data_IF_471124167181
#
_entry.id   IF_471124167181
#
_cell.length_a   1.000
_cell.length_b   1.000
_cell.length_c   1.000
_cell.angle_alpha   90.00
_cell.angle_beta   90.00
_cell.angle_gamma   90.00
#
_symmetry.space_group_name_H-M   'P 1'
#
loop_
_entity.id
_entity.type
_entity.pdbx_description
1 polymer ?
#
# COMPACT_ATOMS: atom_id res chain seq x y z
N UNK A 1 -1.90 20.18 -19.67
CA UNK A 1 -3.25 20.95 -19.93
C UNK A 1 -3.91 19.75 -18.69
N UNK A 2 -3.97 18.50 -18.91
CA UNK A 2 -4.11 17.58 -18.04
C UNK A 2 -4.19 18.23 -16.27
N UNK A 3 -2.98 18.65 -15.70
CA UNK A 3 -2.94 18.82 -14.42
C UNK A 3 -3.56 20.06 -14.07
N UNK A 4 -3.79 20.91 -15.07
CA UNK A 4 -4.09 22.18 -14.58
C UNK A 4 -5.85 21.96 -14.25
N UNK A 5 -5.65 21.45 -15.24
CA UNK A 5 -7.68 20.50 -15.00
C UNK A 5 -7.90 20.17 -13.73
N UNK A 6 -6.99 18.87 -13.25
CA UNK A 6 -7.06 18.44 -11.86
C UNK A 6 -6.64 19.48 -10.65
N UNK A 7 -5.98 20.07 -10.75
CA UNK A 7 -5.99 21.34 -9.55
C UNK A 7 -6.88 22.42 -9.59
N UNK A 8 -7.65 22.58 -10.67
CA UNK A 8 -8.74 23.45 -10.73
C UNK A 8 -10.10 22.58 -10.43
N UNK A 9 -10.33 21.27 -10.55
CA UNK A 9 -11.50 20.65 -10.04
C UNK A 9 -11.59 20.14 -8.39
N UNK A 10 -10.07 20.44 -7.86
CA UNK A 10 -9.76 20.50 -6.31
C UNK A 10 -9.80 21.48 -5.98
N UNK A 11 -9.90 22.94 -6.94
CA UNK A 11 -10.45 23.72 -5.92
C UNK A 11 -11.68 24.42 -6.30
N UNK A 12 -12.23 24.08 -7.20
CA UNK A 12 -13.77 24.28 -6.97
C UNK A 12 -14.58 24.22 -5.36
N UNK A 13 -14.93 25.73 -5.68
CA UNK A 13 -15.72 25.62 -4.53
C UNK A 13 -17.36 25.42 -4.50
N UNK A 14 -18.07 25.44 -2.95
CA UNK A 14 -19.58 24.94 -3.32
C UNK A 14 -20.22 25.95 -3.91
N UNK A 15 -21.10 25.99 -4.74
CA UNK A 15 -21.95 26.50 -6.09
C UNK A 15 -23.31 26.58 -5.17
N UNK A 16 -24.29 27.52 -4.97
CA UNK A 16 -25.51 27.79 -4.78
C UNK A 16 -26.26 27.82 -6.54
N UNK A 17 -27.18 26.99 -6.49
CA UNK A 17 -27.53 27.21 -7.85
C UNK A 17 -28.92 28.27 -7.66
N UNK A 18 -29.29 28.94 -9.58
CA UNK A 18 -30.75 29.67 -9.15
C UNK A 18 -31.92 28.75 -8.42
N UNK A 19 -31.83 27.88 -8.29
CA UNK A 19 -33.27 26.76 -7.76
C UNK A 19 -32.90 27.16 -6.13
N UNK A 20 -31.81 27.63 -5.44
CA UNK A 20 -31.18 27.16 -4.07
C UNK A 20 -30.73 26.21 -3.30
N UNK A 21 -30.10 25.04 -4.58
CA UNK A 21 -29.99 24.20 -4.28
C UNK A 21 -28.00 24.33 -4.31
N UNK A 22 -27.43 23.70 -3.23
CA UNK A 22 -25.96 23.87 -3.58
C UNK A 22 -25.54 22.35 -3.71
N UNK A 23 -24.45 22.54 -4.45
CA UNK A 23 -23.51 21.84 -5.15
C UNK A 23 -22.09 21.45 -4.78
N UNK A 24 -21.73 20.89 -3.72
CA UNK A 24 -20.72 20.77 -3.12
C UNK A 24 -19.95 20.53 -4.26
N UNK A 25 -18.45 21.52 -4.29
CA UNK A 25 -17.34 21.51 -4.57
C UNK A 25 -16.27 19.84 -4.20
N UNK A 26 -15.30 19.58 -5.16
CA UNK A 26 -14.99 18.36 -5.18
C UNK A 26 -14.30 18.43 -3.25
N UNK A 27 -13.39 19.23 -2.99
CA UNK A 27 -12.99 18.84 -1.64
C UNK A 27 -14.03 18.75 -0.46
N UNK A 28 -14.84 19.34 -0.60
CA UNK A 28 -15.89 19.27 0.45
C UNK A 28 -16.35 18.17 0.15
N UNK A 29 -16.96 17.12 -0.76
CA UNK A 29 -17.19 16.15 -1.10
C UNK A 29 -16.74 15.08 -0.01
N UNK A 30 -15.00 15.12 -0.65
CA UNK A 30 -13.94 14.74 -0.11
C UNK A 30 -13.94 14.53 1.26
N UNK A 31 -13.46 15.37 2.01
CA UNK A 31 -13.83 15.76 3.13
C UNK A 31 -15.24 15.24 3.96
N UNK A 32 -16.88 14.55 3.43
CA UNK A 32 -17.71 14.03 3.97
C UNK A 32 -17.62 12.76 3.81
N UNK A 33 -17.27 12.56 2.65
CA UNK A 33 -17.08 10.74 2.45
C UNK A 33 -15.72 9.89 3.15
N UNK A 34 -14.80 10.76 3.23
CA UNK A 34 -13.29 10.45 3.84
C UNK A 34 -13.78 10.51 5.55
N UNK A 35 -14.98 10.84 6.00
CA UNK A 35 -14.89 11.23 7.08
C UNK A 35 -13.80 12.35 8.15
N UNK A 36 -13.63 13.29 7.00
CA UNK A 36 -12.67 14.83 7.65
C UNK A 36 -13.50 15.45 7.33
N UNK A 37 -14.53 16.01 7.70
CA UNK A 37 -15.06 17.30 7.63
C UNK A 37 -15.26 18.17 8.39
N UNK A 38 -14.37 17.75 9.54
CA UNK A 38 -13.99 19.16 10.24
C UNK A 38 -12.80 19.94 9.52
N UNK A 39 -12.32 19.24 8.05
CA UNK A 39 -11.15 19.62 7.65
C UNK A 39 -11.47 20.32 6.80
N UNK A 40 -12.41 20.63 6.41
CA UNK A 40 -13.56 21.52 5.63
C UNK A 40 -13.30 23.24 5.83
N UNK A 41 -13.39 24.08 5.34
CA UNK A 41 -13.04 25.15 4.97
C UNK A 41 -13.29 26.19 3.85
N UNK A 42 -14.65 27.15 3.97
CA UNK A 42 -14.80 28.14 2.59
C UNK A 42 -13.58 28.46 1.44
N UNK A 43 -12.64 28.93 2.44
CA UNK A 43 -11.48 29.87 1.94
C UNK A 43 -10.38 28.57 2.00
N UNK A 44 -10.37 27.29 1.79
CA UNK A 44 -9.22 26.40 1.51
C UNK A 44 -8.12 26.11 0.61
N UNK A 45 -7.37 26.13 0.70
CA UNK A 45 -6.32 25.90 -0.41
C UNK A 45 -5.90 24.65 -0.83
N UNK A 46 -5.24 24.41 -1.72
CA UNK A 46 -4.05 23.54 -2.05
C UNK A 46 -3.78 22.34 -1.12
N UNK A 47 -3.08 23.19 -0.26
CA UNK A 47 -2.69 23.10 0.82
C UNK A 47 -3.05 22.03 1.56
N UNK A 48 -4.30 22.89 1.72
CA UNK A 48 -5.60 21.61 3.14
C UNK A 48 -6.14 20.67 2.18
N UNK A 49 -6.77 20.76 1.25
CA UNK A 49 -6.53 19.56 0.08
C UNK A 49 -5.22 18.17 0.18
N UNK A 50 -3.85 18.69 0.54
CA UNK A 50 -2.83 17.93 0.74
C UNK A 50 -3.27 17.39 1.86
N UNK A 51 -3.09 18.01 2.62
CA UNK A 51 -2.91 17.95 4.25
C UNK A 51 -4.32 16.59 4.51
N UNK A 52 -5.50 16.66 3.81
CA UNK A 52 -6.38 15.79 4.30
C UNK A 52 -5.68 14.28 3.59
N UNK A 53 -5.14 14.11 2.54
CA UNK A 53 -4.76 12.67 1.67
C UNK A 53 -3.67 11.90 2.50
N UNK A 54 -3.70 10.47 2.83
CA UNK A 54 -3.18 9.98 3.36
C UNK A 54 -2.00 9.65 2.85
N UNK A 55 -0.50 9.81 3.47
CA UNK A 55 0.71 9.73 3.47
C UNK A 55 1.02 8.09 3.44
N UNK A 56 2.29 8.04 2.59
CA UNK A 56 2.52 6.90 2.76
C UNK A 56 4.20 6.87 2.41
N UNK A 57 5.18 5.50 2.74
CA UNK A 57 6.19 5.76 2.69
C UNK A 57 6.32 4.52 1.82
N UNK A 58 6.99 4.58 0.60
CA UNK A 58 6.85 3.19 -0.62
C UNK A 58 8.02 3.39 -1.32
N UNK A 59 8.11 1.77 -1.24
CA UNK A 59 9.15 1.34 -2.39
C UNK A 59 9.35 2.01 -3.33
N UNK A 60 10.26 2.48 -4.21
CA UNK A 60 10.45 3.07 -5.41
C UNK A 60 10.56 1.97 -6.51
N UNK A 61 9.98 2.02 -7.89
CA UNK A 61 9.99 0.65 -8.49
C UNK A 61 11.52 0.72 -9.10
N UNK A 62 11.98 1.99 -9.16
CA UNK A 62 13.72 1.95 -9.99
C UNK A 62 14.48 1.53 -8.75
N UNK A 63 14.42 1.68 -7.62
CA UNK A 63 15.19 1.42 -6.66
C UNK A 63 16.05 -0.29 -6.84
N UNK A 64 17.72 0.19 -6.34
CA UNK A 64 17.80 -1.52 -6.92
C UNK A 64 17.48 -1.91 -5.81
N UNK A 65 17.16 -1.58 -4.58
CA UNK A 65 16.51 -3.04 -3.38
C UNK A 65 15.31 -3.56 -3.54
N UNK A 66 14.22 -2.66 -5.04
CA UNK A 66 12.96 -3.39 -5.30
C UNK A 66 13.33 -4.33 -6.22
N UNK A 67 14.70 -5.04 -7.05
CA UNK A 67 14.60 -5.85 -7.88
C UNK A 67 15.51 -7.24 -7.61
N UNK A 68 14.95 -8.49 -7.25
CA UNK A 68 15.74 -9.28 -6.79
C UNK A 68 15.97 -9.87 -8.08
N UNK A 69 17.57 -11.15 -8.11
CA UNK A 69 17.65 -11.76 -9.41
C UNK A 69 17.65 -12.79 -8.45
N UNK A 70 16.47 -14.03 -9.33
CA UNK A 70 16.24 -15.17 -9.06
C UNK A 70 16.76 -16.39 -9.59
N UNK A 71 16.77 -17.63 -9.51
CA UNK A 71 17.09 -18.72 -10.28
C UNK A 71 16.26 -19.45 -10.75
N UNK A 72 15.25 -19.49 -9.49
CA UNK A 72 13.63 -20.13 -10.13
C UNK A 72 12.75 -19.58 -11.38
N UNK A 73 12.78 -20.53 -12.35
CA UNK A 73 11.42 -19.89 -13.33
C UNK A 73 10.45 -19.88 -13.03
N UNK A 74 9.79 -20.99 -12.24
CA UNK A 74 8.64 -21.32 -11.76
C UNK A 74 8.31 -20.52 -10.55
N UNK A 75 7.70 -19.50 -10.96
CA UNK A 75 6.95 -18.88 -10.06
C UNK A 75 6.07 -19.05 -8.81
N UNK A 76 5.35 -20.03 -9.92
CA UNK A 76 4.30 -20.77 -8.81
C UNK A 76 4.83 -21.44 -7.33
N UNK A 77 6.16 -22.53 -7.85
CA UNK A 77 7.13 -23.27 -6.85
C UNK A 77 7.62 -21.89 -5.67
N UNK A 78 8.38 -21.38 -6.47
CA UNK A 78 8.65 -20.24 -5.35
C UNK A 78 8.03 -19.54 -4.45
N UNK A 79 6.49 -19.25 -5.12
CA UNK A 79 5.44 -18.37 -4.28
C UNK A 79 5.31 -19.41 -3.11
N UNK A 80 4.48 -20.87 -3.16
CA UNK A 80 4.29 -22.15 -2.61
C UNK A 80 5.87 -21.81 -1.60
N UNK A 81 6.83 -22.09 -1.63
CA UNK A 81 7.83 -22.24 -0.68
C UNK A 81 7.76 -20.72 0.05
N UNK A 82 7.70 -19.47 -0.68
CA UNK A 82 7.38 -18.48 0.07
C UNK A 82 6.45 -18.13 1.25
N UNK A 83 5.46 -18.54 0.43
CA UNK A 83 4.08 -19.22 1.61
C UNK A 83 4.71 -19.78 2.78
N UNK A 84 5.48 -21.24 2.55
CA UNK A 84 5.52 -21.94 4.04
C UNK A 84 6.68 -20.82 4.98
N UNK A 85 7.61 -19.95 4.61
CA UNK A 85 8.62 -19.39 4.95
C UNK A 85 8.15 -17.86 5.54
N UNK A 86 7.14 -17.72 5.18
CA UNK A 86 5.84 -16.17 5.16
C UNK A 86 5.08 -16.79 6.85
N UNK A 87 4.43 -17.44 6.46
CA UNK A 87 3.84 -18.44 7.57
C UNK A 87 4.60 -18.58 8.82
N UNK A 88 6.30 -19.15 8.80
CA UNK A 88 6.63 -19.02 9.94
C UNK A 88 7.22 -17.91 10.80
N UNK A 89 7.51 -16.96 9.44
CA UNK A 89 8.26 -15.63 9.97
C UNK A 89 6.84 -14.98 10.76
N UNK A 90 5.67 -15.48 10.06
CA UNK A 90 4.83 -14.60 11.08
C UNK A 90 4.43 -14.99 12.40
N UNK A 91 4.30 -16.29 12.48
CA UNK A 91 3.66 -16.88 13.69
C UNK A 91 5.26 -16.70 14.60
N UNK A 92 6.50 -16.15 14.22
CA UNK A 92 7.74 -16.11 14.97
C UNK A 92 7.56 -14.20 15.45
N UNK A 93 6.86 -13.48 14.69
CA UNK A 93 7.20 -11.86 14.49
C UNK A 93 5.78 -11.32 15.01
N UNK A 94 4.37 -11.93 14.76
CA UNK A 94 3.49 -11.03 15.32
C UNK A 94 3.16 -10.40 16.58
N UNK A 95 3.97 -11.21 17.14
CA UNK A 95 3.94 -10.21 18.59
C UNK A 95 4.88 -8.89 18.84
N UNK A 96 5.61 -9.12 17.89
CA UNK A 96 7.24 -7.97 17.80
C UNK A 96 6.16 -6.83 16.71
N UNK A 97 5.62 -7.21 15.38
CA UNK A 97 5.05 -6.54 14.56
C UNK A 97 3.52 -5.73 15.21
N UNK A 98 3.02 -6.39 16.02
CA UNK A 98 1.99 -5.33 16.81
C UNK A 98 2.29 -4.65 17.68
N UNK A 99 3.40 -5.04 18.57
CA UNK A 99 3.85 -3.86 19.49
C UNK A 99 4.37 -2.40 19.23
N UNK A 100 5.20 -3.25 17.91
CA UNK A 100 5.88 -1.97 17.64
C UNK A 100 5.29 -1.35 16.46
N UNK A 101 3.92 -1.97 15.65
CA UNK A 101 4.19 -1.12 14.74
C UNK A 101 2.32 -1.21 14.08
N UNK A 102 1.62 -2.02 15.39
CA UNK A 102 0.36 -2.35 15.43
C UNK A 102 -0.45 -3.11 14.76
N UNK A 103 0.44 -4.07 14.02
CA UNK A 103 -0.18 -4.99 12.83
C UNK A 103 -0.81 -6.31 13.83
N UNK A 104 -1.97 -6.34 13.71
CA UNK A 104 -2.88 -7.37 13.88
C UNK A 104 -3.22 -8.50 13.28
N UNK A 105 -2.88 -8.49 11.98
CA UNK A 105 -3.46 -9.29 11.00
C UNK A 105 -3.13 -9.29 9.68
N UNK A 106 -2.81 -10.05 8.45
CA UNK A 106 -2.87 -9.84 7.24
C UNK A 106 -3.44 -10.82 6.33
N UNK A 107 -4.03 -10.23 5.36
CA UNK A 107 -4.35 -10.93 4.23
C UNK A 107 -3.84 -10.83 2.88
N UNK A 108 -3.87 -12.18 2.04
CA UNK A 108 -2.85 -12.45 0.99
C UNK A 108 -4.06 -12.16 -0.38
N UNK A 109 -3.28 -11.55 -1.34
CA UNK A 109 -4.28 -11.29 -2.74
C UNK A 109 -3.12 -11.23 -3.46
N UNK A 110 -3.75 -11.80 -4.98
CA UNK A 110 -3.64 -11.87 -6.31
C UNK A 110 -3.87 -11.10 -7.20
N UNK A 111 -3.27 -10.59 -7.78
CA UNK A 111 -3.60 -9.78 -8.96
C UNK A 111 -3.32 -10.27 -10.34
N UNK A 112 -3.61 -10.75 -11.22
CA UNK A 112 -3.73 -11.32 -13.02
C UNK A 112 -4.23 -10.24 -13.84
N UNK A 113 -3.21 -9.54 -14.17
CA UNK A 113 -3.84 -8.29 -15.03
C UNK A 113 -4.94 -7.62 -14.29
N UNK A 114 -5.87 -7.30 -14.54
CA UNK A 114 -7.03 -6.54 -13.91
C UNK A 114 -8.18 -7.29 -12.97
N UNK A 115 -7.80 -8.69 -13.06
CA UNK A 115 -8.30 -9.38 -11.94
C UNK A 115 -7.59 -9.33 -10.63
N UNK A 116 -8.17 -9.24 -9.55
CA UNK A 116 -8.39 -8.99 -8.69
C UNK A 116 -8.88 -10.57 -7.90
N UNK A 117 -8.03 -11.46 -7.07
CA UNK A 117 -8.29 -12.36 -6.15
C UNK A 117 -7.95 -12.25 -4.31
N UNK A 118 -8.57 -12.18 -3.76
CA UNK A 118 -8.80 -11.53 -2.10
C UNK A 118 -8.96 -12.93 -1.93
N UNK A 119 -8.82 -12.74 -0.06
CA UNK A 119 -8.53 -14.08 0.64
C UNK A 119 -7.78 -14.97 0.28
N UNK A 120 -6.47 -15.34 -0.43
CA UNK A 120 -6.05 -15.77 -0.78
C UNK A 120 -5.06 -17.16 0.28
N UNK A 121 -5.76 -18.68 0.25
CA UNK A 121 -5.14 -18.95 0.82
C UNK A 121 -3.84 -20.30 0.30
N UNK A 122 -3.35 -20.20 -0.94
CA UNK A 122 -2.52 -20.85 -1.42
C UNK A 122 -1.85 -19.53 -2.61
N UNK A 123 -0.71 -19.20 -1.99
CA UNK A 123 -0.10 -17.95 -3.02
C UNK A 123 0.90 -18.57 -4.08
N UNK A 124 0.97 -19.75 -4.41
CA UNK A 124 1.58 -20.55 -5.66
C UNK A 124 0.17 -19.91 -7.07
N UNK A 125 -0.84 -20.22 -6.81
CA UNK A 125 -2.30 -19.36 -7.42
C UNK A 125 -1.96 -18.32 -8.32
N UNK A 126 -1.20 -17.41 -7.79
CA UNK A 126 -0.60 -16.32 -8.10
C UNK A 126 0.45 -16.43 -9.20
N UNK A 127 0.83 -17.37 -9.83
CA UNK A 127 1.58 -18.13 -10.29
C UNK A 127 2.91 -16.46 -11.60
N UNK A 128 2.59 -16.13 -11.94
CA UNK A 128 3.43 -14.99 -12.93
C UNK A 128 2.87 -13.75 -12.31
N UNK A 129 1.57 -13.67 -11.72
CA UNK A 129 0.87 -12.37 -11.65
C UNK A 129 1.40 -11.75 -10.66
N UNK A 130 0.87 -10.95 -9.76
CA UNK A 130 1.59 -10.19 -8.61
C UNK A 130 0.88 -10.35 -6.93
N UNK A 131 1.49 -10.67 -6.13
CA UNK A 131 0.92 -11.58 -4.67
C UNK A 131 0.91 -10.30 -3.85
N UNK A 132 0.35 -10.01 -3.63
CA UNK A 132 0.42 -8.86 -2.14
C UNK A 132 -0.45 -9.21 -0.95
N UNK A 133 0.68 -9.05 0.12
CA UNK A 133 0.03 -9.16 1.10
C UNK A 133 -0.04 -7.94 1.87
N UNK A 134 -1.59 -7.40 2.78
CA UNK A 134 -1.92 -6.44 3.34
C UNK A 134 -1.80 -6.62 4.64
N UNK A 135 -1.31 -5.79 5.55
CA UNK A 135 -1.53 -5.94 6.64
C UNK A 135 -2.11 -4.77 7.20
N UNK A 136 -2.85 -5.39 8.43
CA UNK A 136 -4.29 -4.37 9.13
C UNK A 136 -3.98 -4.35 10.35
N UNK A 137 -4.97 -3.26 11.33
CA UNK A 137 -4.42 -2.49 12.68
C UNK A 137 -5.85 -3.84 12.98
N UNK A 138 -5.72 -3.38 14.29
CA UNK A 138 -6.82 -4.30 15.44
C UNK A 138 -7.92 -3.54 14.83
N UNK A 139 -8.32 -2.07 14.21
CA UNK A 139 -9.69 -1.88 13.56
C UNK A 139 -10.00 -2.37 11.72
N UNK A 140 -9.39 -3.10 11.59
CA UNK A 140 -9.13 -3.68 10.43
C UNK A 140 -8.75 -2.74 9.45
N UNK A 141 -8.07 -1.26 9.55
CA UNK A 141 -7.61 -1.08 8.27
C UNK A 141 -6.57 -0.82 8.11
N UNK A 142 -6.09 -1.35 6.63
CA UNK A 142 -4.58 -1.38 5.90
C UNK A 142 -3.65 -0.80 6.71
N UNK A 143 -2.51 -0.86 7.15
CA UNK A 143 -1.44 -0.13 7.22
C UNK A 143 -0.50 -0.38 6.62
N UNK A 144 0.08 -1.36 6.06
CA UNK A 144 1.03 -1.53 4.94
C UNK A 144 1.06 -2.76 3.87
N UNK A 145 1.79 -3.32 3.01
CA UNK A 145 1.70 -3.89 2.48
C UNK A 145 3.40 -4.70 2.09
N UNK A 146 3.19 -5.81 1.77
CA UNK A 146 4.22 -6.06 0.79
C UNK A 146 4.06 -6.29 -0.48
N UNK A 147 4.71 -6.52 -1.65
CA UNK A 147 4.43 -6.93 -2.82
C UNK A 147 5.62 -8.07 -3.67
N UNK A 148 4.98 -8.44 -4.72
CA UNK A 148 5.96 -9.80 -5.64
C UNK A 148 5.34 -9.46 -6.65
N UNK A 149 6.40 -9.14 -7.80
CA UNK A 149 6.16 -10.21 -9.36
C UNK A 149 7.12 -10.40 -10.03
N UNK A 150 7.08 -11.72 -10.49
CA UNK A 150 8.40 -12.12 -11.81
C UNK A 150 7.83 -10.78 -12.89
N UNK A 151 9.27 -10.49 -13.93
CA UNK A 151 9.31 -9.85 -14.47
C UNK A 151 8.77 -11.08 -16.06
N UNK A 152 7.95 -10.61 -16.85
CA UNK A 152 8.02 -11.63 -18.08
C UNK A 152 9.16 -11.54 -19.09
N UNK A 153 9.79 -10.32 -18.96
CA UNK A 153 10.78 -10.43 -20.41
C UNK A 153 11.43 -10.54 -19.46
N UNK A 154 12.35 -10.48 -18.33
CA UNK A 154 13.81 -9.94 -17.70
C UNK A 154 14.26 -11.20 -17.01
N UNK A 155 14.69 -11.60 -16.26
CA UNK A 155 15.57 -12.93 -15.12
C UNK A 155 15.28 -11.54 -13.86
N UNK A 156 14.19 -10.87 -13.75
CA UNK A 156 14.34 -9.75 -12.39
C UNK A 156 12.59 -10.27 -11.72
N UNK A 157 13.00 -10.46 -10.33
CA UNK A 157 11.63 -10.26 -9.76
C UNK A 157 11.59 -8.72 -9.31
N UNK A 158 10.26 -8.64 -9.06
CA UNK A 158 10.48 -6.94 -8.41
C UNK A 158 9.56 -7.35 -7.09
N UNK A 159 10.01 -6.46 -6.12
CA UNK A 159 9.21 -6.15 -4.96
C UNK A 159 8.82 -4.99 -4.00
N UNK A 160 8.45 -4.57 -3.53
CA UNK A 160 7.83 -3.52 -3.00
C UNK A 160 7.23 -3.41 -1.64
N UNK A 161 7.21 -2.31 -0.99
CA UNK A 161 6.68 -2.29 0.38
C UNK A 161 6.14 -1.24 0.59
N UNK A 162 4.90 -1.07 1.63
CA UNK A 162 4.41 0.49 1.36
C UNK A 162 4.09 0.74 3.03
N UNK A 163 4.03 1.27 3.15
CA UNK A 163 4.14 1.87 4.73
C UNK A 163 3.02 2.87 4.83
N UNK A 164 1.66 2.94 5.34
CA UNK A 164 0.84 4.43 5.80
C UNK A 164 1.45 4.84 7.33
N UNK A 165 1.76 6.68 6.92
CA UNK A 165 2.11 7.14 7.92
C UNK A 165 1.01 7.59 8.71
N UNK A 166 1.03 7.16 10.42
CA UNK A 166 -0.54 7.40 10.65
C UNK A 166 -1.14 8.38 11.14
N UNK A 167 -0.24 9.65 11.56
CA UNK A 167 -0.03 11.25 11.59
C UNK A 167 0.48 11.80 10.89
N UNK A 168 0.62 13.27 10.99
CA UNK A 168 1.36 14.13 10.65
C UNK A 168 2.68 14.96 10.91
N UNK A 169 2.61 13.74 11.94
CA UNK A 169 4.23 14.26 12.90
C UNK A 169 5.81 13.63 12.54
N UNK A 170 6.57 14.12 12.46
CA UNK A 170 7.49 13.45 12.19
C UNK A 170 7.87 12.42 12.56
N UNK A 171 7.93 12.12 14.03
CA UNK A 171 8.09 10.94 14.64
C UNK A 171 7.33 9.79 13.93
N UNK A 172 5.55 10.08 13.26
CA UNK A 172 5.23 9.31 12.09
C UNK A 172 6.03 8.53 11.26
N UNK A 173 6.33 10.07 10.28
CA UNK A 173 7.11 9.61 9.68
C UNK A 173 8.82 8.98 9.53
N UNK A 174 9.38 8.94 10.34
CA UNK A 174 10.22 8.33 10.86
C UNK A 174 10.05 6.93 10.74
N UNK A 175 9.10 6.55 12.20
CA UNK A 175 8.80 5.36 12.26
C UNK A 175 8.45 4.47 11.12
N UNK A 176 7.65 5.02 10.05
CA UNK A 176 6.89 4.78 8.85
C UNK A 176 8.50 4.45 7.82
N UNK A 177 9.45 5.34 7.55
CA UNK A 177 10.59 4.82 7.21
C UNK A 177 11.25 4.17 7.16
N UNK A 178 11.32 4.12 8.87
CA UNK A 178 12.09 2.13 9.44
C UNK A 178 11.35 1.08 9.00
N UNK A 179 9.97 1.16 9.15
CA UNK A 179 8.68 0.24 8.85
C UNK A 179 9.15 -0.10 7.79
N UNK A 180 9.41 0.39 6.76
CA UNK A 180 9.03 0.08 5.46
C UNK A 180 10.47 -0.66 4.56
N UNK A 181 11.17 -0.48 5.48
CA UNK A 181 13.03 -0.71 5.22
C UNK A 181 13.18 -2.07 5.92
N UNK A 182 12.71 -2.19 6.99
CA UNK A 182 12.35 -3.35 7.25
C UNK A 182 11.70 -4.35 7.10
N UNK A 183 10.86 -3.96 6.57
CA UNK A 183 9.23 -5.09 6.38
C UNK A 183 9.70 -5.36 4.71
N UNK A 184 10.42 -4.45 3.71
CA UNK A 184 11.10 -4.42 2.18
C UNK A 184 12.40 -5.64 2.67
N UNK A 185 13.20 -5.65 4.10
CA UNK A 185 14.63 -6.21 4.48
C UNK A 185 13.59 -7.61 4.37
N UNK A 186 12.77 -7.56 5.26
CA UNK A 186 12.35 -9.26 5.53
C UNK A 186 11.92 -9.90 4.68
N UNK A 187 10.98 -8.88 3.43
CA UNK A 187 9.67 -9.61 2.31
C UNK A 187 11.54 -10.27 1.51
N UNK A 188 12.27 -9.40 1.25
CA UNK A 188 13.61 -10.04 0.07
C UNK A 188 14.06 -11.04 0.74
N UNK A 189 14.65 -11.25 2.27
CA UNK A 189 14.99 -12.39 2.50
C UNK A 189 14.36 -13.89 2.19
N UNK A 190 12.50 -13.42 2.82
CA UNK A 190 11.62 -14.62 2.59
C UNK A 190 11.97 -14.85 1.36
N UNK A 191 11.93 -13.99 0.50
CA UNK A 191 12.04 -14.59 -1.11
C UNK A 191 13.52 -15.41 -1.68
N UNK A 192 14.48 -14.86 -0.98
CA UNK A 192 15.84 -15.47 -1.13
C UNK A 192 16.30 -16.56 -0.86
N UNK A 193 15.10 -16.82 0.17
CA UNK A 193 14.98 -18.02 0.93
C UNK A 193 14.53 -18.96 0.45
N UNK A 194 13.59 -18.87 -0.82
CA UNK A 194 12.41 -19.37 -0.95
C UNK A 194 13.01 -20.05 -2.44
N UNK A 195 14.50 -19.36 -2.77
CA UNK A 195 14.66 -19.36 -4.24
C UNK A 195 15.92 -20.46 -4.23
N UNK A 196 15.95 -20.88 -2.76
CA UNK A 196 16.73 -22.32 -2.63
C UNK A 196 16.63 -23.57 -3.40
#
# INVERSE_FOLDING_TARGET
NTIFALLKLLCLKDEVLPNGKVVLGLFHRWCKYSGNESSYKEDFSLDDVFATLPKYVTTGVSENRAILHIKTSEHSELKAKYQKNFENFWQEKKSYLFERYGISSYQAVCNNGTKQTNNLTDFSVSAKGGLKVIFYNEEKNPISFIWMRGSGTESAFRVMCDVKVLDNSEASLEKAISFEKELLDYHSNLIKLSDK
#
